data_IF_453033853489
#
_entry.id   IF_453033853489
#
_cell.length_a   1.000
_cell.length_b   1.000
_cell.length_c   1.000
_cell.angle_alpha   90.00
_cell.angle_beta   90.00
_cell.angle_gamma   90.00
#
_symmetry.space_group_name_H-M   'P 1'
#
loop_
_entity.id
_entity.type
_entity.pdbx_description
1 polymer ?
#
# COMPACT_ATOMS: atom_id res chain seq x y z
N UNK A 1 23.55 -24.49 6.74
CA UNK A 1 22.76 -23.61 7.66
C UNK A 1 21.57 -22.92 6.77
N UNK A 2 20.13 -23.38 7.39
CA UNK A 2 19.15 -22.77 6.93
C UNK A 2 18.97 -21.38 6.89
N UNK A 3 18.66 -20.80 5.75
CA UNK A 3 18.17 -19.46 5.61
C UNK A 3 16.93 -19.17 4.88
N UNK A 4 15.73 -19.04 6.59
CA UNK A 4 14.72 -18.55 6.22
C UNK A 4 14.06 -17.01 6.08
N UNK A 5 13.52 -16.76 4.68
CA UNK A 5 13.21 -15.38 4.60
C UNK A 5 11.52 -15.15 4.73
N UNK A 6 11.56 -13.95 5.35
CA UNK A 6 9.83 -13.44 5.67
C UNK A 6 9.72 -12.39 4.63
N UNK A 7 8.53 -12.67 4.27
CA UNK A 7 7.53 -12.07 3.07
C UNK A 7 6.54 -11.67 3.66
N UNK A 8 5.93 -10.13 3.30
CA UNK A 8 4.87 -9.57 3.22
C UNK A 8 4.72 -8.66 2.12
N UNK A 9 3.12 -9.38 1.71
CA UNK A 9 2.55 -8.74 0.54
C UNK A 9 1.38 -8.08 1.17
N UNK A 10 1.82 -6.83 0.92
CA UNK A 10 0.44 -5.35 1.04
C UNK A 10 0.21 -5.30 -0.30
N UNK A 11 -0.97 -4.70 -0.20
CA UNK A 11 -1.92 -4.18 -1.47
C UNK A 11 -1.76 -2.89 -1.54
N UNK A 12 -1.62 -1.99 -2.47
CA UNK A 12 -1.49 -0.41 -2.41
C UNK A 12 -2.68 0.29 -1.67
N UNK A 13 -2.49 0.84 -1.12
CA UNK A 13 -3.57 2.32 -0.02
C UNK A 13 -4.31 2.57 -1.32
N UNK A 14 -5.44 3.20 -1.13
CA UNK A 14 -6.25 3.93 -2.14
C UNK A 14 -6.02 5.18 -2.68
N UNK A 15 -5.59 5.41 -4.43
CA UNK A 15 -5.93 6.55 -4.78
C UNK A 15 -7.29 6.68 -5.49
N UNK A 16 -7.29 7.66 -5.81
CA UNK A 16 -8.19 8.94 -6.57
C UNK A 16 -8.79 8.17 -7.61
N UNK A 17 -7.62 7.66 -9.04
CA UNK A 17 -7.51 7.20 -10.00
C UNK A 17 -8.28 5.75 -9.98
N UNK A 18 -8.02 5.01 -8.54
CA UNK A 18 -8.78 3.41 -8.25
C UNK A 18 -10.21 3.53 -7.76
N UNK A 19 -10.77 4.26 -7.17
CA UNK A 19 -12.21 4.82 -7.16
C UNK A 19 -12.79 5.25 -8.20
N UNK A 20 -12.28 5.52 -8.98
CA UNK A 20 -12.72 6.10 -10.67
C UNK A 20 -12.48 4.80 -11.69
N UNK A 21 -12.40 3.14 -11.00
CA UNK A 21 -11.57 2.52 -11.97
C UNK A 21 -11.38 2.61 -13.24
N UNK A 22 -10.23 3.85 -12.76
CA UNK A 22 -9.57 4.28 -13.97
C UNK A 22 -7.91 3.72 -14.17
N UNK A 23 -7.40 3.06 -15.46
CA UNK A 23 -6.48 2.87 -15.39
C UNK A 23 -5.46 4.02 -15.67
N UNK A 24 -4.55 4.32 -14.34
CA UNK A 24 -3.86 4.59 -14.68
C UNK A 24 -2.15 4.70 -13.83
N UNK A 25 -1.26 4.90 -14.67
CA UNK A 25 0.06 4.62 -14.35
C UNK A 25 0.65 4.33 -12.79
N UNK A 26 -0.07 5.07 -12.18
CA UNK A 26 0.25 5.64 -10.63
C UNK A 26 -0.17 7.19 -10.66
N UNK A 27 -0.48 7.23 -9.39
CA UNK A 27 -0.92 8.49 -8.90
C UNK A 27 -0.75 8.67 -7.22
N UNK A 28 -0.89 9.74 -6.69
CA UNK A 28 -0.95 9.90 -5.60
C UNK A 28 -2.02 9.53 -4.53
N UNK A 29 -1.61 8.72 -3.48
CA UNK A 29 -2.87 7.94 -2.68
C UNK A 29 -3.82 9.40 -2.60
N UNK A 30 -5.02 8.96 -2.51
CA UNK A 30 -5.89 9.94 -1.55
C UNK A 30 -5.47 10.28 0.07
N UNK A 31 -6.38 11.40 0.72
CA UNK A 31 -6.28 11.46 1.75
C UNK A 31 -6.54 10.48 2.95
N UNK A 32 -7.54 9.44 2.54
CA UNK A 32 -7.48 8.34 3.30
C UNK A 32 -6.51 7.07 3.39
N UNK A 33 -6.13 7.29 2.31
CA UNK A 33 -5.14 6.29 1.46
C UNK A 33 -3.61 6.02 2.61
N UNK A 34 -3.72 7.76 2.23
CA UNK A 34 -2.28 8.32 2.69
C UNK A 34 -2.47 8.08 4.66
N UNK A 35 -3.64 8.44 5.55
CA UNK A 35 -3.45 8.17 6.33
C UNK A 35 -3.10 6.47 6.84
N UNK A 36 -3.63 5.39 6.02
CA UNK A 36 -4.13 3.80 6.46
C UNK A 36 -2.16 3.83 6.62
N UNK A 37 -1.81 4.13 5.06
CA UNK A 37 -0.48 4.26 4.78
C UNK A 37 0.72 4.60 6.11
N UNK A 38 0.16 5.54 6.85
CA UNK A 38 0.73 6.27 7.62
C UNK A 38 0.75 4.93 8.96
N UNK A 39 -0.48 4.76 9.21
CA UNK A 39 -0.70 3.91 10.47
C UNK A 39 0.14 3.06 10.15
N UNK A 40 0.01 2.06 9.07
CA UNK A 40 0.45 0.93 8.60
C UNK A 40 1.94 0.63 8.76
N UNK A 41 2.96 1.71 8.85
CA UNK A 41 4.15 1.94 8.61
C UNK A 41 4.91 1.52 10.14
N UNK A 42 4.22 1.95 10.61
CA UNK A 42 4.89 1.04 12.18
C UNK A 42 4.26 -0.64 12.74
N UNK A 43 3.40 -1.15 12.17
CA UNK A 43 2.64 -1.98 12.64
C UNK A 43 3.37 -3.28 11.54
N UNK A 44 4.14 -3.39 10.43
CA UNK A 44 4.87 -4.15 9.70
C UNK A 44 5.87 -4.91 10.32
N UNK A 45 6.02 -5.99 10.32
CA UNK A 45 7.31 -7.05 11.49
C UNK A 45 8.57 -6.80 10.53
#
# INVERSE_FOLDING_TARGET
MNRTSRVLLVSPALSTAQRRAAFDDGGPLDPAGAAQARAAAGTLP
#
